data_IF_401735500528
#
_entry.id   IF_401735500528
#
_cell.length_a   1.000
_cell.length_b   1.000
_cell.length_c   1.000
_cell.angle_alpha   90.00
_cell.angle_beta   90.00
_cell.angle_gamma   90.00
#
_symmetry.space_group_name_H-M   'P 1'
#
loop_
_entity.id
_entity.type
_entity.pdbx_description
1 polymer ?
#
# COMPACT_ATOMS: atom_id res chain seq x y z
N UNK A 1 -5.47 13.08 -5.40
CA UNK A 1 -4.81 14.01 -6.45
C UNK A 1 -3.55 13.05 -7.44
N UNK A 2 -2.98 12.25 -6.09
CA UNK A 2 -1.80 11.06 -7.23
C UNK A 2 -2.97 10.01 -7.88
N UNK A 3 -3.71 9.20 -7.52
CA UNK A 3 -4.13 8.36 -7.81
C UNK A 3 -4.96 7.84 -9.65
N UNK A 4 -5.87 9.60 -9.61
CA UNK A 4 -6.30 9.83 -11.16
C UNK A 4 -5.16 9.88 -11.89
N UNK A 5 -3.82 10.59 -11.67
CA UNK A 5 -3.10 11.00 -12.71
C UNK A 5 -2.41 9.69 -13.43
N UNK A 6 -2.29 8.65 -12.32
CA UNK A 6 -2.00 7.51 -12.40
C UNK A 6 -3.07 6.52 -13.11
N UNK A 7 -4.28 6.09 -13.17
CA UNK A 7 -5.28 5.57 -13.92
C UNK A 7 -5.31 6.17 -15.24
N UNK A 8 -5.04 8.02 -15.69
CA UNK A 8 -5.34 7.96 -16.56
C UNK A 8 -4.21 7.68 -17.86
N UNK A 9 -2.59 7.54 -16.74
CA UNK A 9 -1.75 6.63 -17.61
C UNK A 9 -1.49 5.02 -18.13
N UNK A 10 -2.99 4.57 -17.39
CA UNK A 10 -3.03 3.39 -17.51
C UNK A 10 -3.91 3.42 -18.25
N UNK A 11 -4.98 4.21 -18.43
CA UNK A 11 -6.13 4.23 -19.56
C UNK A 11 -5.57 4.92 -20.72
N UNK A 12 -4.16 5.28 -21.07
CA UNK A 12 -3.70 5.67 -22.19
C UNK A 12 -3.15 4.66 -22.57
N UNK A 13 -2.06 3.65 -21.76
CA UNK A 13 -1.77 2.03 -22.07
C UNK A 13 -2.39 1.38 -22.66
N UNK A 14 -3.69 1.69 -22.86
CA UNK A 14 -5.01 0.54 -23.10
C UNK A 14 -5.38 -0.58 -21.81
N UNK A 15 -4.83 -0.28 -20.82
CA UNK A 15 -5.55 -0.92 -19.59
C UNK A 15 -7.06 -0.25 -18.95
N UNK A 16 -7.77 -1.32 -18.65
CA UNK A 16 -8.90 -1.35 -18.31
C UNK A 16 -8.80 -1.75 -16.69
N UNK A 17 -9.00 -0.53 -15.69
CA UNK A 17 -8.98 -0.73 -14.33
C UNK A 17 -10.31 -1.53 -13.88
N UNK A 18 -10.10 -2.50 -12.95
CA UNK A 18 -11.09 -3.27 -12.09
C UNK A 18 -11.35 -3.22 -11.36
N UNK A 19 -10.42 -2.77 -10.20
CA UNK A 19 -10.99 -2.60 -9.04
C UNK A 19 -9.32 -1.19 -8.29
N UNK A 20 -9.87 -0.38 -7.17
CA UNK A 20 -8.68 -0.30 -6.43
C UNK A 20 -8.69 -0.28 -4.88
N UNK A 21 -7.99 -0.70 -4.65
CA UNK A 21 -8.02 -1.08 -2.79
C UNK A 21 -6.80 0.32 -2.63
N UNK A 22 -7.23 0.64 -1.18
CA UNK A 22 -6.64 1.56 -0.35
C UNK A 22 -5.97 0.55 0.77
N UNK A 23 -4.69 0.75 0.56
CA UNK A 23 -3.66 -0.05 1.49
C UNK A 23 -2.84 0.75 2.74
N UNK A 24 -3.29 1.70 2.52
CA UNK A 24 -2.38 2.65 3.65
C UNK A 24 -2.04 2.66 5.06
N UNK A 25 -3.01 2.12 6.06
CA UNK A 25 -3.22 1.32 7.05
C UNK A 25 -2.62 0.23 6.80
N UNK A 26 -2.29 -0.29 6.37
CA UNK A 26 -1.55 -1.83 6.44
C UNK A 26 -0.23 -1.45 6.10
N UNK A 27 0.20 -0.50 5.53
CA UNK A 27 1.64 0.35 5.11
C UNK A 27 2.27 0.57 6.78
N UNK A 28 1.16 1.46 7.35
CA UNK A 28 2.14 1.96 8.82
C UNK A 28 2.09 0.94 9.49
N UNK A 29 1.28 -0.22 9.42
CA UNK A 29 1.21 -1.25 10.36
C UNK A 29 2.84 -1.81 10.34
N UNK A 30 2.70 -2.36 8.78
CA UNK A 30 4.22 -2.61 8.34
C UNK A 30 5.51 -1.98 9.22
N UNK A 31 5.66 -0.13 8.43
CA UNK A 31 6.53 0.45 9.19
C UNK A 31 7.02 0.42 10.75
N UNK A 32 6.06 0.71 11.57
CA UNK A 32 5.47 0.39 12.69
C UNK A 32 6.15 -0.97 13.52
N UNK A 33 6.06 -1.96 12.94
CA UNK A 33 6.78 -3.27 12.82
C UNK A 33 8.49 -3.68 12.99
N UNK A 34 8.69 -2.15 11.81
CA UNK A 34 10.12 -1.83 11.49
C UNK A 34 10.75 -1.60 12.73
N UNK A 35 10.48 -0.26 12.78
CA UNK A 35 10.72 0.30 14.46
C UNK A 35 10.96 -0.32 15.75
N UNK A 36 9.93 -1.21 15.93
CA UNK A 36 9.91 -1.97 17.01
C UNK A 36 11.16 -2.76 17.19
N UNK A 37 11.98 -3.15 16.04
CA UNK A 37 12.99 -3.78 16.22
C UNK A 37 14.62 -3.08 15.97
N UNK A 38 14.70 -2.36 16.88
CA UNK A 38 15.94 -1.06 17.40
C UNK A 38 17.53 -2.19 17.39
N UNK A 39 16.69 -3.06 18.67
CA UNK A 39 18.37 -3.68 18.79
C UNK A 39 19.08 -4.25 17.73
N UNK A 40 18.35 -4.91 17.22
CA UNK A 40 19.09 -5.35 16.14
C UNK A 40 19.97 -4.92 14.33
N UNK A 41 19.11 -3.29 14.58
CA UNK A 41 19.25 -2.77 13.86
C UNK A 41 20.39 -1.78 13.93
N UNK A 42 20.71 -1.39 15.39
CA UNK A 42 21.47 -0.71 16.06
C UNK A 42 22.49 -1.57 16.80
N UNK A 43 22.81 -2.33 16.53
CA UNK A 43 24.07 -4.01 16.44
C UNK A 43 24.89 -3.95 15.35
N UNK A 44 23.43 -3.98 14.21
CA UNK A 44 24.50 -4.19 12.80
C UNK A 44 25.03 -2.84 12.20
N UNK A 45 24.37 -1.91 12.24
CA UNK A 45 24.70 -0.57 11.43
C UNK A 45 24.82 0.48 11.87
N UNK A 46 24.71 0.55 13.52
CA UNK A 46 25.33 1.72 14.64
C UNK A 46 24.32 2.51 14.70
N UNK A 47 24.53 3.65 15.73
CA UNK A 47 23.54 4.41 16.21
C UNK A 47 23.09 5.50 15.74
N UNK A 48 24.14 6.06 14.97
CA UNK A 48 23.97 7.15 13.90
C UNK A 48 23.20 6.75 12.54
N UNK A 49 23.25 5.63 11.81
CA UNK A 49 22.18 5.09 10.89
C UNK A 49 21.18 4.48 11.85
N UNK A 50 20.66 4.36 12.46
CA UNK A 50 19.26 3.95 13.18
C UNK A 50 18.61 5.27 13.75
N UNK A 51 19.62 6.40 14.27
CA UNK A 51 18.66 7.54 14.39
C UNK A 51 18.13 8.34 13.19
N UNK A 52 18.79 8.08 12.15
CA UNK A 52 18.46 8.55 10.98
C UNK A 52 16.86 7.94 10.46
N UNK A 53 16.88 6.49 10.32
CA UNK A 53 16.23 5.51 9.69
C UNK A 53 15.09 5.73 10.63
N UNK A 54 15.29 5.72 11.96
CA UNK A 54 14.30 5.79 12.84
C UNK A 54 13.08 7.02 13.01
N UNK A 55 13.55 8.40 12.23
CA UNK A 55 12.83 9.33 12.37
C UNK A 55 12.11 9.15 10.70
N UNK A 56 12.90 9.16 9.59
CA UNK A 56 12.26 8.29 8.89
C UNK A 56 10.98 7.65 8.39
N UNK A 57 11.42 6.81 9.34
CA UNK A 57 10.21 5.29 9.76
C UNK A 57 9.23 6.00 10.10
N UNK A 58 9.54 6.62 11.33
CA UNK A 58 8.15 7.25 12.32
C UNK A 58 7.55 8.29 11.92
N UNK A 59 7.74 9.09 10.55
CA UNK A 59 7.39 10.01 10.31
C UNK A 59 6.56 9.76 9.15
N UNK A 60 7.33 8.43 8.38
CA UNK A 60 6.53 7.27 7.23
C UNK A 60 4.88 7.11 8.00
N UNK A 61 5.07 6.21 8.86
CA UNK A 61 4.35 5.68 9.87
C UNK A 61 2.94 6.90 10.18
N UNK A 62 3.50 7.67 9.94
CA UNK A 62 2.22 8.90 11.00
C UNK A 62 1.68 9.64 9.57
N UNK A 63 2.97 9.83 8.40
CA UNK A 63 1.83 10.35 7.62
C UNK A 63 0.90 9.33 6.34
N UNK A 64 1.04 7.87 6.73
CA UNK A 64 0.68 7.14 6.05
C UNK A 64 -0.84 7.34 6.86
N UNK A 65 -1.39 7.27 8.22
CA UNK A 65 -2.13 7.29 8.95
C UNK A 65 -3.19 8.80 8.74
N UNK A 66 -2.32 9.62 8.45
CA UNK A 66 -3.06 10.82 8.13
C UNK A 66 -3.69 11.03 6.77
N UNK A 67 -3.67 10.07 6.07
CA UNK A 67 -4.07 9.84 4.77
C UNK A 67 -3.43 10.75 3.35
N UNK A 68 -2.27 11.49 4.15
CA UNK A 68 -1.34 12.49 2.80
C UNK A 68 -0.69 11.83 2.36
N UNK A 69 -0.31 10.41 2.34
CA UNK A 69 0.37 9.71 1.74
C UNK A 69 -0.20 8.12 1.85
N UNK A 70 -0.99 7.76 0.80
CA UNK A 70 -1.53 6.81 0.10
C UNK A 70 -1.01 5.61 -0.34
N UNK A 71 -1.54 4.71 -0.31
CA UNK A 71 -0.81 3.47 -1.24
C UNK A 71 -1.98 2.23 -1.76
N UNK A 72 -1.47 2.74 -2.69
CA UNK A 72 -3.30 2.05 -3.85
C UNK A 72 -2.50 0.75 -4.10
N UNK A 73 -3.29 -0.26 -4.55
CA UNK A 73 -3.45 -1.27 -4.97
C UNK A 73 -4.34 -1.30 -6.07
N UNK A 74 -3.61 -1.24 -7.29
CA UNK A 74 -4.91 -1.07 -8.89
C UNK A 74 -4.62 -2.61 -9.69
N UNK A 75 -5.65 -3.14 -9.66
CA UNK A 75 -5.88 -4.99 -10.52
C UNK A 75 -6.10 -4.04 -11.98
N UNK A 76 -5.39 -4.23 -12.97
CA UNK A 76 -5.67 -3.99 -14.18
C UNK A 76 -5.89 -5.67 -14.96
N UNK A 77 -6.73 -5.12 -16.36
CA UNK A 77 -6.83 -6.17 -17.36
C UNK A 77 -5.99 -5.21 -18.57
N UNK A 78 -5.31 -5.74 -19.69
CA UNK A 78 -5.38 -5.17 -20.69
C UNK A 78 -6.61 -5.57 -21.69
N UNK A 79 -7.09 -4.14 -22.31
CA UNK A 79 -8.06 -4.06 -23.25
C UNK A 79 -8.07 -4.36 -24.43
N UNK A 80 -7.97 -5.86 -24.55
CA UNK A 80 -7.35 -6.87 -26.36
C UNK A 80 -8.98 -7.52 -26.45
N UNK A 81 -10.10 -7.40 -28.19
CA UNK A 81 -10.64 -8.14 -28.44
C UNK A 81 -10.76 -9.30 -27.85
N UNK A 82 -9.55 -10.31 -27.57
CA UNK A 82 -9.49 -11.50 -27.09
C UNK A 82 -9.84 -11.79 -25.64
N UNK A 83 -10.22 -10.74 -25.00
CA UNK A 83 -10.88 -11.03 -23.53
C UNK A 83 -12.01 -10.61 -23.44
N UNK A 84 -13.26 -11.11 -23.01
CA UNK A 84 -14.51 -10.90 -22.71
C UNK A 84 -14.63 -10.08 -21.52
N UNK A 85 -15.03 -9.07 -21.12
CA UNK A 85 -15.01 -8.29 -19.38
C UNK A 85 -15.78 -9.22 -18.38
N UNK A 86 -17.22 -10.15 -18.91
CA UNK A 86 -18.06 -10.74 -18.69
C UNK A 86 -17.39 -11.58 -17.51
N UNK A 87 -16.13 -12.72 -18.30
CA UNK A 87 -15.24 -13.57 -17.76
C UNK A 87 -14.32 -12.64 -16.41
N UNK A 88 -14.31 -10.96 -16.14
CA UNK A 88 -13.16 -10.81 -15.06
C UNK A 88 -14.04 -10.72 -13.89
N UNK A 89 -16.12 -11.18 -13.90
CA UNK A 89 -16.44 -10.44 -13.15
C UNK A 89 -16.06 -11.05 -11.73
N UNK A 90 -15.46 -12.11 -11.31
CA UNK A 90 -15.77 -12.92 -10.31
C UNK A 90 -14.14 -12.09 -9.68
N UNK A 91 -13.39 -11.57 -10.32
CA UNK A 91 -12.24 -10.70 -9.76
C UNK A 91 -12.53 -9.53 -9.44
N UNK A 92 -13.75 -8.55 -9.81
CA UNK A 92 -14.04 -7.55 -9.64
C UNK A 92 -14.25 -6.72 -8.48
N UNK A 93 -14.19 -7.99 -7.13
CA UNK A 93 -14.71 -7.43 -5.80
C UNK A 93 -13.05 -6.66 -5.41
N UNK A 94 -13.25 -6.11 -3.99
CA UNK A 94 -12.40 -5.83 -3.34
C UNK A 94 -11.54 -6.94 -2.70
N UNK A 95 -10.29 -6.72 -2.39
CA UNK A 95 -9.89 -7.77 -1.56
C UNK A 95 -10.15 -7.88 -0.18
N UNK A 96 -10.66 -8.81 -0.12
CA UNK A 96 -11.58 -9.13 1.27
C UNK A 96 -11.17 -9.89 1.86
N UNK A 97 -10.11 -9.84 2.58
CA UNK A 97 -9.44 -10.38 3.69
C UNK A 97 -10.12 -10.62 4.81
N UNK A 98 -10.10 -11.96 5.36
CA UNK A 98 -10.96 -12.74 6.72
C UNK A 98 -10.01 -12.07 7.67
N UNK A 99 -10.39 -11.39 8.16
CA UNK A 99 -9.09 -11.17 9.41
C UNK A 99 -9.49 -11.68 11.06
N UNK A 100 -8.21 -12.20 10.95
CA UNK A 100 -8.10 -13.34 12.46
C UNK A 100 -8.13 -12.58 13.73
N UNK A 101 -7.37 -11.13 13.32
CA UNK A 101 -7.72 -9.67 14.45
C UNK A 101 -8.17 -8.72 13.73
N UNK A 102 -8.76 -8.19 14.53
CA UNK A 102 -9.40 -6.35 13.99
C UNK A 102 -8.02 -5.77 14.21
N UNK A 103 -8.33 -4.86 12.86
CA UNK A 103 -7.18 -3.53 13.11
C UNK A 103 -7.12 -2.77 14.21
N UNK A 104 -6.48 -2.40 14.94
CA UNK A 104 -6.32 -1.59 16.29
C UNK A 104 -5.54 -0.58 15.73
N UNK A 105 -6.06 0.46 16.06
CA UNK A 105 -5.44 1.78 16.12
C UNK A 105 -3.92 1.94 16.82
N UNK A 106 -3.02 1.87 16.21
CA UNK A 106 -1.52 2.45 16.95
C UNK A 106 -1.36 3.11 17.66
N UNK A 107 -2.23 3.92 18.67
CA UNK A 107 -1.71 4.90 19.17
C UNK A 107 -0.29 5.01 20.12
#
# INVERSE_FOLDING_TARGET
>A
MLAGWVISQLQSANFEVKNIDVLSVHYSATLYRWVSNKDKIAAKYGDKWYRLWAFFLARSTIISQQGSCSVFQITLHKNLNAFHCVKGIESHASSHVKLDKEPQLVV
#
